data_IF_264613225841
#
_entry.id   IF_264613225841
#
_cell.length_a   1.000
_cell.length_b   1.000
_cell.length_c   1.000
_cell.angle_alpha   90.00
_cell.angle_beta   90.00
_cell.angle_gamma   90.00
#
_symmetry.space_group_name_H-M   'P 1'
#
loop_
_entity.id
_entity.type
_entity.pdbx_description
1 polymer ?
#
# COMPACT_ATOMS: atom_id res chain seq x y z
N UNK A 1 -36.84 -18.46 -3.87
CA UNK A 1 -35.26 -17.76 -3.61
C UNK A 1 -36.58 -16.95 -2.50
N UNK A 2 -35.76 -16.53 -1.56
CA UNK A 2 -36.62 -15.62 -0.21
C UNK A 2 -36.01 -14.42 -0.93
N UNK A 3 -37.00 -13.50 -1.37
CA UNK A 3 -36.68 -12.38 -1.59
C UNK A 3 -36.48 -11.18 -0.54
N UNK A 4 -36.27 -11.43 0.85
CA UNK A 4 -36.08 -10.63 1.62
C UNK A 4 -34.50 -10.38 2.03
N UNK A 5 -33.81 -10.80 0.75
CA UNK A 5 -31.92 -10.59 0.88
C UNK A 5 -31.55 -10.34 -0.43
N UNK A 6 -31.12 -9.30 -0.89
CA UNK A 6 -30.56 -8.34 -1.35
C UNK A 6 -29.23 -9.26 -1.80
N UNK A 7 -28.48 -9.82 -0.90
CA UNK A 7 -27.12 -10.91 -0.87
C UNK A 7 -27.72 -12.13 -0.47
N UNK A 8 -27.66 -13.35 -1.69
CA UNK A 8 -28.26 -14.49 -0.94
C UNK A 8 -26.40 -15.17 -0.61
N UNK A 9 -26.44 -15.90 0.61
CA UNK A 9 -25.09 -16.74 0.87
C UNK A 9 -24.90 -17.99 -0.12
N UNK A 10 -23.52 -17.97 -0.20
CA UNK A 10 -22.64 -19.10 -1.16
C UNK A 10 -23.40 -20.17 -0.72
N UNK A 11 -22.90 -21.00 -1.40
CA UNK A 11 -23.08 -22.52 -1.31
C UNK A 11 -22.26 -22.83 0.01
N UNK A 12 -22.67 -23.23 1.14
CA UNK A 12 -22.29 -23.42 2.50
C UNK A 12 -23.11 -24.75 3.59
N UNK A 13 -22.30 -25.58 2.91
CA UNK A 13 -22.89 -26.65 4.08
C UNK A 13 -21.57 -27.19 5.79
N UNK A 14 -22.68 -27.19 6.45
CA UNK A 14 -22.12 -27.53 7.69
C UNK A 14 -22.35 -28.16 8.62
N UNK A 15 -21.21 -29.50 9.09
CA UNK A 15 -21.68 -30.23 9.97
C UNK A 15 -21.68 -29.68 11.33
N UNK A 16 -21.96 -30.28 12.43
CA UNK A 16 -21.94 -30.40 13.49
C UNK A 16 -21.20 -30.06 14.27
N UNK A 17 -19.48 -30.18 14.24
CA UNK A 17 -18.77 -29.63 14.93
C UNK A 17 -18.27 -28.44 13.73
N UNK A 18 -18.80 -28.08 12.79
CA UNK A 18 -17.70 -26.89 12.49
C UNK A 18 -18.57 -25.23 13.17
N UNK A 19 -17.60 -24.40 12.96
CA UNK A 19 -17.60 -23.49 13.83
C UNK A 19 -17.57 -22.50 12.56
N UNK A 20 -18.52 -21.35 12.62
CA UNK A 20 -17.73 -20.21 11.76
C UNK A 20 -17.66 -19.18 11.45
N UNK A 21 -16.26 -18.62 11.23
CA UNK A 21 -16.04 -17.15 11.40
C UNK A 21 -16.34 -16.47 10.26
N UNK A 22 -17.12 -14.90 10.28
CA UNK A 22 -17.96 -14.28 8.75
C UNK A 22 -16.72 -13.49 8.81
N UNK A 23 -16.01 -13.14 7.68
CA UNK A 23 -14.70 -11.77 7.39
C UNK A 23 -15.76 -10.52 7.15
N UNK A 24 -15.85 -9.53 7.60
CA UNK A 24 -16.68 -8.58 7.45
C UNK A 24 -17.40 -7.95 8.49
N UNK A 25 -17.64 -6.87 8.35
CA UNK A 25 -18.77 -6.04 9.21
C UNK A 25 -19.91 -5.32 8.81
N UNK A 26 -19.75 -5.25 7.27
CA UNK A 26 -21.21 -4.79 6.35
C UNK A 26 -22.45 -5.34 6.59
N UNK A 27 -23.23 -4.97 5.70
CA UNK A 27 -24.45 -5.03 4.89
C UNK A 27 -24.14 -6.45 4.51
N UNK A 28 -23.66 -6.93 3.70
CA UNK A 28 -23.20 -8.37 3.40
C UNK A 28 -23.04 -9.46 4.63
N UNK A 29 -22.02 -9.16 4.98
CA UNK A 29 -21.79 -9.79 6.65
C UNK A 29 -23.61 -10.12 7.59
N UNK A 30 -23.65 -9.07 7.87
CA UNK A 30 -25.51 -9.08 8.02
C UNK A 30 -26.28 -9.96 8.02
N UNK A 31 -26.71 -9.82 6.58
CA UNK A 31 -27.30 -10.58 5.62
C UNK A 31 -27.27 -12.06 5.69
N UNK A 32 -25.21 -12.70 5.46
CA UNK A 32 -25.19 -13.70 5.46
C UNK A 32 -25.34 -14.12 7.23
N UNK A 33 -25.01 -13.05 7.89
CA UNK A 33 -24.94 -13.79 9.40
C UNK A 33 -26.55 -14.60 10.10
N UNK A 34 -27.78 -13.52 9.80
CA UNK A 34 -29.28 -14.01 9.68
C UNK A 34 -29.70 -15.40 8.54
N UNK A 35 -29.20 -14.97 6.88
CA UNK A 35 -29.54 -16.53 6.56
C UNK A 35 -28.94 -17.89 7.61
N UNK A 36 -27.50 -17.80 8.00
CA UNK A 36 -26.79 -18.42 8.39
C UNK A 36 -27.40 -18.76 9.74
N UNK A 37 -27.86 -17.94 10.76
CA UNK A 37 -29.10 -18.59 12.13
C UNK A 37 -30.08 -18.50 11.80
N UNK A 38 -31.00 -18.60 10.63
CA UNK A 38 -31.61 -19.40 10.40
C UNK A 38 -31.72 -20.88 10.22
N UNK A 39 -30.66 -21.09 9.46
CA UNK A 39 -30.49 -22.06 8.48
C UNK A 39 -29.97 -23.67 9.61
N UNK A 40 -28.97 -22.70 10.36
CA UNK A 40 -28.24 -23.76 11.42
C UNK A 40 -27.94 -23.16 12.72
N UNK A 41 -28.79 -21.80 13.05
CA UNK A 41 -28.40 -21.53 14.62
C UNK A 41 -27.28 -20.73 14.79
N UNK A 42 -27.83 -19.80 15.48
CA UNK A 42 -26.96 -18.48 15.96
C UNK A 42 -25.29 -19.15 16.63
N UNK A 43 -25.62 -20.46 17.76
CA UNK A 43 -24.45 -20.86 17.79
C UNK A 43 -23.29 -21.56 16.97
N UNK A 44 -23.36 -21.46 15.94
CA UNK A 44 -22.32 -21.77 14.83
C UNK A 44 -21.67 -20.94 14.37
N UNK A 45 -22.05 -19.56 14.70
CA UNK A 45 -21.38 -18.40 14.33
C UNK A 45 -20.44 -17.85 15.67
N UNK A 46 -19.13 -17.85 15.60
CA UNK A 46 -18.23 -17.79 16.82
C UNK A 46 -17.76 -16.48 16.91
N UNK A 47 -17.77 -15.99 15.66
CA UNK A 47 -18.28 -14.14 15.47
C UNK A 47 -17.33 -13.63 14.09
N UNK A 48 -17.05 -12.56 14.12
CA UNK A 48 -16.93 -11.62 12.94
C UNK A 48 -15.19 -11.28 13.11
N UNK A 49 -14.83 -11.45 11.98
CA UNK A 49 -12.92 -11.50 11.31
C UNK A 49 -12.90 -9.64 10.78
N UNK A 50 -12.13 -8.69 10.66
CA UNK A 50 -12.56 -7.49 10.16
C UNK A 50 -10.94 -7.31 9.70
N UNK A 51 -10.35 -6.11 8.65
CA UNK A 51 -8.88 -5.42 9.22
C UNK A 51 -8.29 -5.30 10.36
N UNK A 52 -9.50 -4.43 11.16
CA UNK A 52 -9.26 -3.67 12.15
C UNK A 52 -9.25 -4.01 13.89
N UNK A 53 -10.38 -5.18 13.27
CA UNK A 53 -11.06 -5.68 14.92
C UNK A 53 -12.13 -4.42 15.33
N UNK A 54 -13.00 -3.61 14.27
CA UNK A 54 -13.14 -2.91 14.76
C UNK A 54 -14.42 -2.65 14.25
N UNK A 55 -16.32 -2.38 14.45
CA UNK A 55 -16.02 -2.16 16.01
C UNK A 55 -15.94 -3.57 16.76
N UNK A 56 -15.63 -3.21 18.59
CA UNK A 56 -15.27 -4.50 19.10
C UNK A 56 -15.96 -5.64 19.17
N UNK A 57 -17.00 -5.38 19.10
CA UNK A 57 -18.65 -6.18 18.81
C UNK A 57 -19.48 -5.73 17.30
N UNK A 58 -20.28 -7.13 17.14
CA UNK A 58 -20.69 -6.73 15.94
C UNK A 58 -21.94 -8.29 16.13
N UNK A 59 -23.25 -7.61 15.94
CA UNK A 59 -24.65 -8.44 15.58
C UNK A 59 -24.50 -8.98 17.32
N UNK A 60 -23.98 -8.65 18.10
CA UNK A 60 -23.88 -9.42 19.55
C UNK A 60 -22.43 -10.10 19.84
N UNK A 61 -22.06 -10.29 18.50
CA UNK A 61 -20.64 -11.63 18.53
C UNK A 61 -19.41 -10.58 18.51
N UNK A 62 -18.16 -10.79 19.31
CA UNK A 62 -17.04 -10.52 19.11
C UNK A 62 -16.29 -10.01 17.73
N UNK A 63 -15.20 -9.39 16.93
CA UNK A 63 -14.82 -9.21 16.26
C UNK A 63 -13.01 -9.15 16.19
N UNK A 64 -12.77 -9.91 15.51
CA UNK A 64 -11.32 -10.07 15.63
C UNK A 64 -10.43 -9.17 14.45
N UNK A 65 -9.29 -8.58 14.49
CA UNK A 65 -9.05 -8.10 13.75
C UNK A 65 -7.76 -9.00 13.66
N UNK A 66 -7.68 -9.49 11.99
CA UNK A 66 -6.21 -9.76 11.02
C UNK A 66 -5.26 -9.85 11.81
N UNK A 67 -4.61 -8.81 12.29
CA UNK A 67 -3.61 -8.63 13.27
C UNK A 67 -3.52 -9.26 14.81
N UNK A 68 -4.69 -9.64 15.07
CA UNK A 68 -4.73 -10.36 16.46
C UNK A 68 -4.48 -11.93 15.92
N UNK A 69 -2.94 -12.41 16.08
CA UNK A 69 -2.62 -13.61 16.26
C UNK A 69 -3.61 -14.46 16.87
N UNK A 70 -4.11 -15.69 16.51
CA UNK A 70 -5.58 -16.82 16.76
C UNK A 70 -4.49 -17.72 16.20
N UNK A 71 -4.38 -19.18 16.95
CA UNK A 71 -4.50 -20.25 16.40
C UNK A 71 -6.04 -20.89 15.91
N UNK A 72 -6.11 -21.66 14.61
CA UNK A 72 -7.21 -21.56 13.93
C UNK A 72 -7.54 -22.99 14.21
N UNK A 73 -8.80 -23.45 15.02
CA UNK A 73 -9.18 -24.51 15.07
C UNK A 73 -9.35 -25.47 13.82
N UNK A 74 -8.97 -27.35 14.36
CA UNK A 74 -9.26 -27.49 12.74
C UNK A 74 -10.98 -27.59 12.43
N UNK A 75 -11.78 -27.63 13.01
CA UNK A 75 -13.28 -27.81 12.56
C UNK A 75 -13.44 -26.28 12.17
N UNK A 76 -12.45 -24.92 12.28
CA UNK A 76 -12.95 -23.82 11.65
C UNK A 76 -13.45 -23.38 10.41
N UNK A 77 -14.33 -22.82 9.36
CA UNK A 77 -14.65 -22.59 8.81
C UNK A 77 -14.71 -21.03 8.65
N UNK A 78 -14.00 -20.07 7.49
CA UNK A 78 -14.05 -18.59 6.99
C UNK A 78 -15.04 -18.15 5.77
N UNK A 79 -16.09 -17.61 6.56
CA UNK A 79 -16.72 -17.21 4.99
C UNK A 79 -16.86 -15.62 4.70
N UNK A 80 -16.16 -15.40 3.71
CA UNK A 80 -15.91 -13.75 3.08
C UNK A 80 -17.40 -12.98 2.59
N UNK A 81 -17.26 -12.04 3.56
CA UNK A 81 -18.80 -11.49 3.08
C UNK A 81 -18.64 -9.94 2.64
N UNK A 82 -17.47 -9.46 2.09
CA UNK A 82 -17.12 -8.35 2.32
C UNK A 82 -16.68 -8.64 0.10
N UNK A 83 -16.91 -7.63 -0.69
CA UNK A 83 -16.46 -7.78 -2.15
C UNK A 83 -15.57 -6.98 -2.65
N UNK A 84 -15.13 -6.21 -1.38
CA UNK A 84 -14.11 -5.03 -1.66
C UNK A 84 -12.67 -5.06 -1.28
N UNK A 85 -12.40 -6.44 -0.33
CA UNK A 85 -11.74 -6.85 0.47
C UNK A 85 -11.94 -8.71 0.03
N UNK A 86 -12.40 -9.23 -0.99
CA UNK A 86 -12.34 -10.72 -1.45
C UNK A 86 -11.11 -11.11 -1.12
N UNK A 87 -10.76 -10.94 -1.72
CA UNK A 87 -9.19 -10.95 -2.31
C UNK A 87 -7.92 -11.18 -0.88
N UNK A 88 -8.44 -9.96 -0.17
CA UNK A 88 -7.11 -9.76 0.64
C UNK A 88 -7.44 -11.08 2.29
N UNK A 89 -8.88 -11.19 2.10
CA UNK A 89 -9.47 -12.21 3.09
C UNK A 89 -9.22 -13.92 2.81
N UNK A 90 -9.26 -13.95 1.51
CA UNK A 90 -9.14 -15.03 0.61
C UNK A 90 -7.76 -15.15 1.11
N UNK A 91 -6.74 -14.59 0.61
CA UNK A 91 -5.40 -14.53 0.99
C UNK A 91 -4.68 -14.62 2.33
N UNK A 92 -5.64 -13.79 2.66
CA UNK A 92 -5.02 -13.83 4.84
C UNK A 92 -5.39 -15.15 5.16
N UNK A 93 -6.70 -15.69 4.91
CA UNK A 93 -6.94 -17.09 5.52
C UNK A 93 -6.23 -18.49 4.85
N UNK A 94 -5.87 -17.89 3.50
CA UNK A 94 -5.02 -19.40 2.68
C UNK A 94 -3.92 -18.96 3.68
N UNK A 95 -3.11 -18.00 3.33
CA UNK A 95 -1.53 -18.03 3.77
C UNK A 95 -1.12 -17.33 4.92
N UNK A 96 -1.80 -16.21 5.87
CA UNK A 96 -1.56 -16.11 6.65
C UNK A 96 -1.76 -16.62 7.78
N UNK A 97 -2.78 -17.94 7.92
CA UNK A 97 -3.48 -18.44 8.89
C UNK A 97 -3.55 -20.14 8.77
N UNK A 98 -3.20 -19.94 6.84
CA UNK A 98 -2.28 -21.37 6.77
C UNK A 98 -3.98 -22.51 6.90
N UNK A 99 -4.72 -21.71 6.25
CA UNK A 99 -6.33 -22.43 6.43
C UNK A 99 -6.35 -23.15 4.78
N UNK A 100 -6.73 -24.65 5.13
CA UNK A 100 -7.01 -25.13 3.93
C UNK A 100 -8.46 -24.75 2.90
N UNK A 101 -7.57 -24.51 1.55
CA UNK A 101 -9.14 -23.95 0.22
C UNK A 101 -10.39 -24.34 0.61
N UNK A 102 -10.55 -25.74 0.76
CA UNK A 102 -11.90 -25.93 0.87
C UNK A 102 -12.84 -25.58 2.59
N UNK A 103 -11.91 -25.24 3.55
CA UNK A 103 -12.44 -24.37 4.59
C UNK A 103 -12.72 -22.64 4.62
N UNK A 104 -12.29 -22.39 2.87
CA UNK A 104 -12.76 -20.49 2.71
C UNK A 104 -13.79 -20.64 1.71
N UNK A 105 -14.94 -20.22 2.51
CA UNK A 105 -15.63 -19.69 1.32
C UNK A 105 -16.41 -18.89 0.93
N UNK A 106 -16.52 -18.44 -0.55
CA UNK A 106 -16.24 -17.49 -0.94
C UNK A 106 -17.04 -16.90 -2.52
N UNK A 107 -17.44 -16.14 -2.72
CA UNK A 107 -18.18 -15.65 -4.00
C UNK A 107 -16.83 -15.58 -5.48
N UNK A 108 -16.88 -16.37 -5.96
CA UNK A 108 -15.48 -16.80 -7.06
C UNK A 108 -15.44 -15.13 -7.99
N UNK A 109 -16.56 -14.61 -8.21
CA UNK A 109 -16.88 -13.84 -8.92
C UNK A 109 -16.77 -12.18 -8.19
N UNK A 110 -15.97 -12.39 -6.82
CA UNK A 110 -15.58 -11.21 -5.95
C UNK A 110 -14.19 -11.32 -6.23
N UNK A 111 -13.53 -12.27 -6.15
CA UNK A 111 -12.09 -12.19 -6.90
C UNK A 111 -11.43 -11.45 -7.92
N UNK A 112 -10.86 -10.92 -7.96
CA UNK A 112 -9.98 -10.06 -8.92
C UNK A 112 -8.95 -11.29 -10.01
N UNK A 113 -8.77 -10.81 -11.66
CA UNK A 113 -8.58 -11.50 -12.00
C UNK A 113 -7.10 -11.65 -12.32
N UNK A 114 -6.04 -12.64 -13.09
CA UNK A 114 -4.97 -12.23 -13.17
C UNK A 114 -4.76 -11.60 -14.23
N UNK A 115 -3.47 -10.66 -14.85
CA UNK A 115 -3.25 -10.36 -16.11
C UNK A 115 -3.24 -11.02 -16.89
N UNK A 116 -3.32 -11.36 -18.07
CA UNK A 116 -3.42 -11.87 -19.54
C UNK A 116 -1.72 -12.49 -19.47
N UNK A 117 -0.94 -12.21 -18.70
CA UNK A 117 0.58 -13.11 -19.26
C UNK A 117 0.56 -13.40 -17.24
N UNK A 118 -0.21 -14.09 -16.76
CA UNK A 118 -0.86 -15.02 -16.12
C UNK A 118 -0.31 -14.61 -14.30
N UNK A 119 0.69 -13.61 -14.03
CA UNK A 119 0.93 -13.36 -12.75
C UNK A 119 0.33 -12.04 -12.30
N UNK A 120 0.06 -11.94 -11.06
CA UNK A 120 -0.36 -10.88 -10.43
C UNK A 120 0.42 -9.63 -10.06
N UNK A 121 -0.19 -8.80 -9.96
CA UNK A 121 0.61 -7.27 -9.66
C UNK A 121 1.27 -6.85 -8.41
N UNK A 122 2.48 -6.41 -8.23
CA UNK A 122 3.00 -6.00 -7.18
C UNK A 122 3.51 -5.04 -7.41
N UNK A 123 2.47 -3.28 -6.62
CA UNK A 123 3.28 -1.95 -6.47
C UNK A 123 3.99 -1.69 -5.83
N UNK A 124 5.19 -2.42 -5.80
CA UNK A 124 6.01 -1.83 -4.46
C UNK A 124 7.04 -0.78 -5.04
N UNK A 125 7.09 0.33 -4.20
CA UNK A 125 7.66 1.53 -4.15
C UNK A 125 7.70 1.96 -3.07
N UNK A 126 9.00 2.83 -2.63
CA UNK A 126 9.04 3.96 -1.60
C UNK A 126 7.67 4.79 -1.57
N UNK A 127 7.23 5.65 -0.87
CA UNK A 127 6.19 6.27 -0.68
C UNK A 127 6.56 7.69 -1.52
N UNK A 128 5.21 8.42 -2.00
CA UNK A 128 5.17 9.69 -2.86
C UNK A 128 5.66 9.46 -3.87
N UNK A 129 5.43 8.76 -5.29
CA UNK A 129 6.12 8.31 -6.47
C UNK A 129 4.57 7.85 -7.19
N UNK A 130 3.74 8.29 -6.73
CA UNK A 130 2.42 8.07 -7.63
C UNK A 130 1.54 6.29 -7.42
N UNK A 131 1.75 5.80 -6.72
CA UNK A 131 1.00 4.15 -6.65
C UNK A 131 -0.31 4.71 -6.75
N UNK A 132 -0.77 5.26 -5.81
CA UNK A 132 -1.74 5.16 -5.69
C UNK A 132 -2.73 5.34 -7.64
N UNK A 133 -2.64 6.03 -8.34
CA UNK A 133 -2.94 6.23 -9.51
C UNK A 133 -2.62 4.98 -10.03
N UNK A 134 -1.84 4.06 -10.29
CA UNK A 134 -1.39 3.19 -10.94
C UNK A 134 -2.39 2.07 -10.42
N UNK A 135 -2.73 1.91 -9.16
CA UNK A 135 -3.10 0.80 -7.86
C UNK A 135 -5.03 1.07 -8.93
N UNK A 136 -5.01 2.61 -8.82
CA UNK A 136 -6.75 2.59 -9.02
C UNK A 136 -6.70 2.47 -10.51
N UNK A 137 -6.38 2.44 -11.29
CA UNK A 137 -5.90 2.28 -12.95
C UNK A 137 -6.46 0.74 -13.34
N UNK A 138 -5.43 -0.49 -12.20
CA UNK A 138 -5.56 -1.42 -12.38
C UNK A 138 -6.52 -2.31 -11.71
N UNK A 139 -6.89 -1.57 -10.49
CA UNK A 139 -8.44 -2.11 -10.55
C UNK A 139 -9.76 -1.60 -10.52
N UNK A 140 -9.91 -0.86 -11.41
CA UNK A 140 -10.99 -0.58 -12.19
C UNK A 140 -10.74 -1.91 -13.86
N UNK A 141 -9.78 -2.30 -13.84
CA UNK A 141 -9.59 -3.98 -15.00
C UNK A 141 -10.04 -5.13 -13.84
N UNK A 142 -10.79 -5.35 -12.96
CA UNK A 142 -10.85 -5.66 -11.32
C UNK A 142 -9.06 -7.09 -11.64
N UNK A 143 -8.06 -6.70 -11.78
CA UNK A 143 -6.82 -6.80 -11.81
C UNK A 143 -6.82 -7.27 -10.51
N UNK A 144 -5.71 -8.28 -10.21
CA UNK A 144 -5.00 -8.68 -9.02
C UNK A 144 -3.86 -8.01 -8.55
N UNK A 145 -4.16 -6.90 -8.10
CA UNK A 145 -3.59 -5.85 -7.98
C UNK A 145 -3.10 -5.36 -6.21
N UNK A 146 -1.83 -5.84 -5.92
CA UNK A 146 -1.39 -5.12 -3.90
C UNK A 146 -0.40 -3.87 -4.16
N UNK A 147 -0.60 -3.22 -2.91
CA UNK A 147 0.55 -1.91 -3.22
C UNK A 147 0.90 -2.37 -1.81
N UNK A 148 2.48 -2.01 -1.85
CA UNK A 148 3.33 -2.34 -0.28
C UNK A 148 4.82 -1.34 -0.79
N UNK A 149 4.59 -0.75 0.82
CA UNK A 149 6.04 0.14 0.43
C UNK A 149 6.86 -0.29 1.36
N UNK A 150 6.67 -1.68 2.50
CA UNK A 150 7.78 -1.78 3.31
C UNK A 150 7.47 -3.16 2.93
N UNK A 151 8.47 -4.18 3.32
CA UNK A 151 8.17 -5.65 2.81
C UNK A 151 9.24 -6.53 4.12
N UNK A 152 10.36 -5.60 4.54
CA UNK A 152 11.11 -5.88 5.55
C UNK A 152 10.64 -5.70 7.32
N UNK A 153 10.63 -7.46 7.56
CA UNK A 153 9.99 -7.12 8.93
C UNK A 153 9.99 -6.44 9.91
N UNK A 154 11.65 -5.80 10.11
CA UNK A 154 12.30 -4.90 11.34
C UNK A 154 11.83 -3.58 10.81
N UNK A 155 11.71 -3.14 9.78
CA UNK A 155 10.98 -1.99 9.14
C UNK A 155 9.82 -1.44 9.44
N UNK A 156 9.25 -2.96 9.13
CA UNK A 156 7.50 -2.89 9.34
C UNK A 156 7.31 -3.07 10.66
N UNK A 157 8.08 -3.64 11.51
CA UNK A 157 7.64 -3.60 13.67
C UNK A 157 7.89 -1.70 13.58
N UNK A 158 9.20 -1.34 13.44
CA UNK A 158 9.43 0.00 13.66
C UNK A 158 8.34 0.90 13.55
N UNK A 159 7.55 0.55 11.89
CA UNK A 159 6.65 1.88 11.47
C UNK A 159 5.13 1.40 12.04
N UNK A 160 5.07 0.26 12.62
CA UNK A 160 3.78 -0.32 13.59
C UNK A 160 3.58 0.77 14.64
N UNK A 161 5.00 0.86 15.48
CA UNK A 161 5.26 1.40 16.87
C UNK A 161 4.84 2.50 16.32
N UNK A 162 5.59 3.33 15.60
CA UNK A 162 5.15 4.84 15.50
C UNK A 162 3.53 5.18 15.12
N UNK A 163 3.02 4.27 14.46
CA UNK A 163 1.54 4.81 13.85
C UNK A 163 0.55 4.48 15.23
N UNK A 164 1.07 3.59 16.30
CA UNK A 164 0.09 3.07 17.10
C UNK A 164 0.34 4.51 18.25
N UNK A 165 1.72 5.38 18.13
CA UNK A 165 1.87 6.44 19.49
C UNK A 165 1.24 7.53 18.72
N UNK A 166 1.28 7.63 17.35
CA UNK A 166 0.86 8.89 16.67
C UNK A 166 -0.42 8.99 17.49
N UNK A 167 -1.47 7.45 17.37
CA UNK A 167 -2.81 7.40 17.63
C UNK A 167 -3.67 7.39 16.30
N UNK A 168 -3.45 6.80 15.29
CA UNK A 168 -3.77 6.99 13.93
C UNK A 168 -4.42 5.49 13.89
N UNK A 169 -5.61 5.22 14.39
CA UNK A 169 -5.62 3.36 14.37
C UNK A 169 -6.26 3.14 12.56
N UNK A 170 -6.91 4.34 12.04
CA UNK A 170 -7.50 4.05 11.04
C UNK A 170 -6.33 3.38 9.40
N UNK A 171 -4.84 3.83 9.88
CA UNK A 171 -3.78 3.40 8.89
C UNK A 171 -3.39 1.45 9.28
N UNK A 172 -4.37 1.19 9.97
CA UNK A 172 -3.79 -0.37 10.60
C UNK A 172 -4.73 -1.00 9.01
N UNK A 173 -5.59 -0.94 8.11
CA UNK A 173 -5.75 -1.88 7.12
C UNK A 173 -4.85 -1.63 5.71
N UNK A 174 -4.19 -0.40 5.46
CA UNK A 174 -3.44 -0.85 4.86
C UNK A 174 -1.98 -1.32 5.40
N UNK A 175 -1.67 -1.37 6.57
CA UNK A 175 -0.55 -1.95 7.43
C UNK A 175 -0.79 -3.91 6.77
N UNK A 176 -2.06 -3.92 7.75
CA UNK A 176 -1.89 -5.49 8.02
C UNK A 176 -2.70 -6.70 6.14
N UNK A 177 -2.63 -5.34 5.31
CA UNK A 177 -2.52 -6.06 3.85
C UNK A 177 -0.75 -5.99 4.06
N UNK A 178 0.08 -5.96 4.59
CA UNK A 178 1.11 -5.96 3.96
C UNK A 178 2.11 -6.59 4.99
N UNK A 179 1.50 -7.01 6.58
CA UNK A 179 2.02 -7.63 7.56
C UNK A 179 1.69 -9.11 7.22
N UNK A 180 0.23 -9.51 6.41
CA UNK A 180 -0.05 -10.72 6.61
C UNK A 180 0.53 -11.56 5.39
N UNK A 181 1.41 -11.16 4.66
CA UNK A 181 1.73 -11.78 3.35
C UNK A 181 3.33 -11.67 3.19
N UNK A 182 3.77 -11.11 4.12
CA UNK A 182 5.52 -11.42 3.90
C UNK A 182 6.17 -12.68 3.08
N UNK A 183 5.71 -13.81 3.75
CA UNK A 183 5.81 -15.44 3.54
C UNK A 183 5.46 -15.97 2.27
N UNK A 184 3.94 -14.90 1.50
CA UNK A 184 2.87 -15.00 0.43
C UNK A 184 3.64 -14.47 -0.62
N UNK A 185 4.13 -13.17 -0.38
CA UNK A 185 4.80 -12.53 -1.56
C UNK A 185 5.80 -13.39 -1.75
N UNK A 186 6.73 -13.61 -0.68
CA UNK A 186 7.87 -14.31 -1.37
C UNK A 186 7.78 -15.62 -1.88
N UNK A 187 6.27 -16.05 -2.30
CA UNK A 187 5.99 -17.88 -2.53
C UNK A 187 5.57 -17.78 -4.13
N UNK A 188 5.42 -16.21 -4.35
CA UNK A 188 4.31 -16.20 -5.95
C UNK A 188 5.30 -15.32 -6.85
N UNK A 189 5.54 -15.76 -7.85
CA UNK A 189 5.87 -14.81 -9.02
C UNK A 189 5.05 -13.53 -9.88
N UNK A 190 5.86 -12.27 -9.22
CA UNK A 190 5.36 -11.36 -9.75
C UNK A 190 5.77 -10.28 -10.92
N UNK A 191 4.11 -9.82 -11.27
CA UNK A 191 4.64 -8.65 -11.85
C UNK A 191 4.71 -7.51 -11.01
N UNK A 192 6.02 -6.47 -10.97
CA UNK A 192 6.27 -5.56 -10.18
C UNK A 192 6.25 -4.37 -10.61
N UNK A 193 5.59 -3.48 -9.98
CA UNK A 193 5.75 -1.81 -10.48
C UNK A 193 6.13 -1.35 -9.68
N UNK A 194 7.08 -0.22 -10.04
CA UNK A 194 8.20 0.75 -8.49
C UNK A 194 8.15 1.56 -9.57
N UNK A 195 8.55 3.00 -8.92
CA UNK A 195 8.90 4.24 -9.52
C UNK A 195 9.96 5.26 -8.53
N UNK A 196 10.83 5.98 -9.20
CA UNK A 196 11.54 6.54 -8.93
C UNK A 196 11.38 8.56 -9.28
N UNK A 197 11.59 9.26 -8.38
CA UNK A 197 10.74 10.33 -8.24
C UNK A 197 12.21 11.52 -7.83
N UNK A 198 12.40 12.83 -8.39
CA UNK A 198 13.78 13.18 -7.56
C UNK A 198 13.36 13.22 -5.91
N UNK A 199 14.76 13.16 -5.99
CA UNK A 199 14.82 12.83 -4.38
C UNK A 199 14.28 13.65 -3.15
N UNK A 200 14.67 15.35 -4.01
CA UNK A 200 14.14 16.35 -2.73
C UNK A 200 12.61 16.63 -3.09
N UNK A 201 12.06 16.44 -3.68
CA UNK A 201 10.48 16.39 -4.21
C UNK A 201 9.91 14.90 -3.54
N UNK A 202 10.70 14.15 -3.70
CA UNK A 202 10.00 13.14 -3.09
C UNK A 202 10.03 13.14 -1.85
N UNK A 203 10.91 13.28 -0.85
CA UNK A 203 11.47 13.42 0.26
C UNK A 203 10.46 14.94 1.41
N UNK A 204 10.69 15.98 0.51
CA UNK A 204 9.78 16.84 0.90
C UNK A 204 8.22 16.38 1.14
N UNK A 205 7.50 15.53 0.09
CA UNK A 205 6.52 15.08 0.19
C UNK A 205 5.94 13.78 1.02
N UNK A 206 7.40 13.49 1.59
CA UNK A 206 7.05 12.51 2.14
C UNK A 206 6.79 13.09 3.93
N UNK A 207 7.58 14.01 4.00
CA UNK A 207 8.00 14.82 5.59
C UNK A 207 6.65 14.97 5.78
N UNK A 208 5.44 15.60 5.19
CA UNK A 208 4.68 15.97 4.93
C UNK A 208 3.33 15.30 5.06
N UNK A 209 3.94 14.30 4.88
CA UNK A 209 2.96 13.19 4.74
C UNK A 209 2.73 12.59 6.64
N UNK A 210 4.10 12.30 6.49
CA UNK A 210 4.39 11.40 7.70
C UNK A 210 4.57 12.80 8.75
N UNK A 211 4.12 13.92 8.89
CA UNK A 211 4.26 15.24 9.67
C UNK A 211 3.79 14.63 10.90
N UNK A 212 3.06 14.28 11.22
CA UNK A 212 2.00 13.62 12.79
C UNK A 212 3.83 12.51 13.52
N UNK A 213 4.64 11.91 12.72
CA UNK A 213 5.42 11.73 13.33
C UNK A 213 6.58 12.49 13.97
N UNK A 214 6.93 13.51 13.38
CA UNK A 214 7.52 14.66 13.84
C UNK A 214 6.67 16.08 14.58
N UNK A 215 6.04 16.28 14.34
CA UNK A 215 4.78 17.42 15.71
C UNK A 215 3.56 16.56 15.11
N UNK A 216 3.49 15.74 16.54
CA UNK A 216 2.22 15.34 16.74
C UNK A 216 1.17 15.96 17.10
N UNK A 217 1.21 16.94 17.43
CA UNK A 217 -0.10 18.24 17.34
C UNK A 217 -0.11 19.21 16.18
N UNK A 218 0.59 18.86 15.13
CA UNK A 218 0.58 19.88 13.92
C UNK A 218 -0.83 20.07 13.49
N UNK A 219 -2.28 19.58 13.48
CA UNK A 219 -3.39 19.97 13.28
C UNK A 219 -3.81 21.04 13.96
N UNK A 220 -3.33 20.95 15.85
CA UNK A 220 -3.88 22.00 16.90
C UNK A 220 -2.51 23.68 16.04
N UNK A 221 -1.57 23.01 15.58
CA UNK A 221 -1.16 23.95 15.15
C UNK A 221 -1.62 24.99 14.06
N UNK A 222 -1.74 23.82 13.34
CA UNK A 222 -2.08 24.48 11.86
C UNK A 222 -3.16 25.19 12.20
N UNK A 223 -4.31 25.50 13.14
CA UNK A 223 -5.43 26.45 13.30
C UNK A 223 -4.88 27.52 14.15
N UNK A 224 -3.82 27.30 15.55
CA UNK A 224 -3.28 28.29 16.32
C UNK A 224 -2.07 29.31 15.75
N UNK A 225 -0.99 28.77 14.77
CA UNK A 225 -0.16 29.34 14.50
C UNK A 225 0.29 28.97 13.19
N UNK A 226 -0.03 28.76 11.99
CA UNK A 226 0.54 28.02 11.01
C UNK A 226 1.34 28.88 10.63
N UNK A 227 2.06 29.98 10.66
CA UNK A 227 3.30 30.25 10.54
C UNK A 227 4.77 29.82 11.28
N UNK A 228 4.78 29.55 12.36
CA UNK A 228 5.49 28.94 13.34
C UNK A 228 5.36 27.76 13.34
N UNK A 229 4.34 26.97 12.63
CA UNK A 229 4.46 25.33 12.36
C UNK A 229 5.36 25.45 11.10
N UNK A 230 5.29 26.45 9.98
CA UNK A 230 6.21 26.01 9.11
C UNK A 230 7.71 26.63 9.51
N UNK A 231 8.06 27.42 10.24
CA UNK A 231 9.46 27.70 10.60
C UNK A 231 10.20 26.30 11.12
N UNK A 232 9.12 25.69 12.11
CA UNK A 232 9.32 24.44 13.09
C UNK A 232 9.56 23.08 11.37
N UNK A 233 8.72 23.25 10.86
CA UNK A 233 8.80 21.99 9.40
C UNK A 233 10.18 22.37 8.57
N UNK A 234 10.42 24.09 8.52
CA UNK A 234 11.89 24.07 8.11
C UNK A 234 13.46 23.62 8.49
N UNK A 235 12.74 23.63 9.81
CA UNK A 235 14.39 23.35 10.67
C UNK A 235 14.25 21.75 10.95
N UNK A 236 13.45 20.88 10.95
CA UNK A 236 12.90 19.77 11.22
C UNK A 236 13.21 19.09 9.86
N UNK A 237 13.12 19.51 8.52
CA UNK A 237 13.04 18.80 7.63
C UNK A 237 14.49 18.89 7.50
N UNK A 238 15.18 20.03 7.76
CA UNK A 238 16.69 20.21 7.04
C UNK A 238 17.48 19.22 8.50
N UNK A 239 16.98 19.29 9.75
CA UNK A 239 17.83 18.52 10.87
C UNK A 239 17.91 16.98 10.73
N UNK A 240 16.52 16.82 11.06
CA UNK A 240 15.77 14.97 11.37
C UNK A 240 15.12 14.45 10.60
N UNK A 241 15.09 14.70 9.31
CA UNK A 241 14.45 14.30 7.91
C UNK A 241 15.64 13.45 7.81
N UNK A 242 15.63 12.08 7.61
CA UNK A 242 16.50 10.95 7.22
C UNK A 242 16.44 11.03 5.84
N UNK A 243 17.14 11.80 5.04
CA UNK A 243 17.27 12.03 3.61
C UNK A 243 17.90 10.86 2.83
N UNK A 244 18.61 10.42 2.90
CA UNK A 244 19.59 9.49 2.29
C UNK A 244 18.89 8.04 2.37
N UNK A 245 17.95 7.57 3.75
CA UNK A 245 17.27 6.73 3.21
C UNK A 245 16.53 5.75 2.14
N UNK A 246 16.39 6.73 1.35
CA UNK A 246 15.54 6.15 0.05
C UNK A 246 16.53 5.61 -1.15
N UNK A 247 18.02 6.04 -1.01
CA UNK A 247 18.99 5.46 -1.88
C UNK A 247 19.06 4.09 -1.12
N UNK A 248 18.76 3.49 -0.23
CA UNK A 248 19.09 2.66 -0.25
C UNK A 248 17.59 1.14 -0.06
N UNK A 249 16.46 1.76 -0.85
CA UNK A 249 15.36 1.07 -0.74
C UNK A 249 15.35 0.06 -1.40
N UNK A 250 16.39 0.24 -3.04
CA UNK A 250 15.96 -0.63 -3.77
C UNK A 250 16.85 -2.43 -3.66
N UNK A 251 17.56 -1.66 -2.81
CA UNK A 251 18.68 -2.68 -1.84
C UNK A 251 17.31 -4.06 -0.93
N UNK A 252 16.96 -2.85 -0.20
CA UNK A 252 16.26 -3.70 0.91
C UNK A 252 15.40 -3.71 0.85
N UNK A 253 14.65 -3.70 -0.52
CA UNK A 253 13.05 -3.95 -0.75
C UNK A 253 12.83 -4.73 -1.87
N UNK A 254 13.60 -4.51 -3.06
CA UNK A 254 13.30 -5.19 -4.69
C UNK A 254 14.83 -6.15 -3.99
N UNK A 255 15.56 -5.69 -3.89
CA UNK A 255 16.70 -6.87 -4.07
C UNK A 255 17.11 -8.21 -3.04
N UNK A 256 16.45 -7.99 -1.66
CA UNK A 256 16.95 -8.43 -0.51
C UNK A 256 15.15 -9.39 -0.56
N UNK A 257 14.78 -9.05 -1.44
CA UNK A 257 13.06 -9.68 -1.71
C UNK A 257 12.42 -10.57 -2.66
N UNK A 258 13.23 -9.96 -3.78
CA UNK A 258 12.64 -10.37 -5.02
C UNK A 258 14.77 -10.81 -5.90
N UNK A 259 15.38 -10.35 -5.23
CA UNK A 259 16.92 -11.05 -6.00
C UNK A 259 17.06 -10.39 -6.94
N UNK A 260 16.44 -8.82 -7.68
CA UNK A 260 16.56 -8.01 -8.67
C UNK A 260 17.63 -6.89 -8.06
N UNK A 261 18.89 -6.73 -8.50
CA UNK A 261 19.57 -5.45 -8.56
C UNK A 261 19.09 -4.75 -9.59
N UNK A 262 18.46 -3.95 -9.24
CA UNK A 262 18.25 -2.53 -9.98
C UNK A 262 19.01 -1.87 -10.49
N UNK A 263 20.22 -1.40 -9.88
CA UNK A 263 20.66 -0.75 -10.10
C UNK A 263 22.16 -1.36 -11.25
N UNK A 264 21.80 -2.38 -11.40
CA UNK A 264 22.92 -3.65 -12.31
C UNK A 264 22.17 -2.84 -13.57
N UNK A 265 21.12 -2.77 -13.59
CA UNK A 265 20.69 -2.50 -15.01
C UNK A 265 20.41 -1.39 -15.55
N UNK A 266 21.02 -1.50 -17.26
CA UNK A 266 20.96 0.29 -17.52
C UNK A 266 19.24 0.87 -17.65
N UNK A 267 19.27 1.82 -17.22
CA UNK A 267 18.00 3.03 -17.16
C UNK A 267 18.08 3.36 -18.11
N UNK A 268 16.57 3.36 -18.69
CA UNK A 268 16.11 4.42 -19.94
C UNK A 268 16.07 5.67 -19.76
N UNK A 269 17.05 6.26 -19.31
CA UNK A 269 16.69 7.96 -18.77
C UNK A 269 15.95 8.71 -19.99
N UNK A 270 16.07 8.52 -21.02
CA UNK A 270 15.59 9.30 -21.97
C UNK A 270 13.78 8.96 -22.10
N UNK A 271 13.25 7.47 -22.26
CA UNK A 271 12.09 7.54 -22.14
C UNK A 271 11.84 7.12 -20.51
N UNK A 272 12.29 7.40 -19.53
CA UNK A 272 12.31 6.94 -18.53
C UNK A 272 11.62 5.57 -17.65
N UNK A 273 12.38 4.85 -18.03
CA UNK A 273 11.71 3.39 -17.55
C UNK A 273 12.84 2.64 -17.72
N UNK A 274 12.53 1.40 -16.97
CA UNK A 274 13.61 -0.01 -17.00
C UNK A 274 12.80 -1.43 -17.30
N UNK A 275 12.38 -2.41 -17.96
CA UNK A 275 12.05 -3.46 -17.20
C UNK A 275 13.36 -4.40 -16.67
N UNK A 276 13.30 -5.25 -16.29
CA UNK A 276 13.95 -6.45 -15.36
C UNK A 276 13.13 -7.51 -14.96
N UNK A 277 13.79 -8.63 -15.34
CA UNK A 277 13.30 -9.99 -15.08
C UNK A 277 14.24 -10.85 -14.55
N UNK A 278 14.53 -11.63 -13.33
CA UNK A 278 15.30 -12.11 -12.12
C UNK A 278 14.19 -13.40 -11.69
N UNK A 279 15.09 -14.03 -11.45
CA UNK A 279 14.12 -15.33 -10.18
C UNK A 279 12.36 -15.70 -10.91
N UNK A 280 12.00 -15.73 -11.79
CA UNK A 280 10.57 -15.36 -12.53
C UNK A 280 9.81 -14.25 -11.96
N UNK A 281 10.10 -13.44 -11.37
CA UNK A 281 9.77 -11.77 -11.16
C UNK A 281 9.89 -10.79 -12.45
N UNK A 282 9.07 -10.32 -12.54
CA UNK A 282 9.15 -9.04 -13.50
C UNK A 282 8.88 -7.64 -13.11
N UNK A 283 9.75 -6.76 -13.20
CA UNK A 283 10.08 -5.58 -12.69
C UNK A 283 10.13 -4.24 -13.47
N UNK A 284 9.48 -3.38 -13.38
CA UNK A 284 9.27 -2.43 -14.39
C UNK A 284 9.24 -1.11 -13.42
N UNK A 285 10.08 -0.39 -13.37
CA UNK A 285 10.37 0.88 -12.90
C UNK A 285 10.26 2.40 -13.91
N UNK A 286 9.63 3.42 -12.94
CA UNK A 286 9.16 4.52 -14.07
C UNK A 286 10.17 5.29 -13.13
N UNK A 287 9.88 6.09 -13.87
CA UNK A 287 10.18 8.04 -13.58
C UNK A 287 8.76 8.50 -13.31
N UNK A 288 8.54 9.08 -12.38
CA UNK A 288 7.37 9.85 -11.95
C UNK A 288 7.00 10.71 -12.33
N UNK A 289 8.19 11.93 -12.66
CA UNK A 289 8.18 13.17 -13.55
C UNK A 289 7.50 12.68 -15.46
N UNK A 290 7.58 11.55 -15.99
CA UNK A 290 6.99 11.03 -16.83
C UNK A 290 6.11 10.09 -17.33
N UNK A 291 5.27 9.87 -15.52
CA UNK A 291 4.55 8.83 -15.35
C UNK A 291 3.28 9.34 -16.31
N UNK A 292 2.69 10.33 -16.46
CA UNK A 292 1.26 10.56 -17.48
C UNK A 292 2.02 10.27 -18.64
N UNK A 293 2.58 9.96 -19.37
CA UNK A 293 3.50 9.43 -20.66
C UNK A 293 3.94 7.76 -20.74
N UNK A 294 3.87 7.20 -19.73
CA UNK A 294 3.91 5.98 -19.40
C UNK A 294 2.88 4.68 -19.24
N UNK A 295 1.77 5.45 -19.41
CA UNK A 295 0.57 4.35 -19.21
C UNK A 295 0.91 3.22 -19.87
N UNK A 296 0.92 3.39 -21.80
CA UNK A 296 1.65 2.60 -22.51
C UNK A 296 2.38 1.44 -22.01
N UNK A 297 3.37 2.06 -21.20
CA UNK A 297 4.84 0.60 -20.45
C UNK A 297 3.99 0.09 -20.05
N UNK A 298 2.82 0.37 -19.15
CA UNK A 298 2.26 -0.18 -17.95
C UNK A 298 1.57 -1.09 -18.42
N UNK A 299 0.75 -0.93 -19.29
CA UNK A 299 -0.52 -1.65 -20.50
C UNK A 299 0.61 -2.31 -21.21
N UNK A 300 1.38 -2.31 -21.65
CA UNK A 300 2.33 -3.44 -23.04
C UNK A 300 3.68 -4.07 -21.77
N UNK A 301 3.44 -4.03 -20.51
CA UNK A 301 4.42 -4.87 -19.50
C UNK A 301 3.36 -5.70 -19.22
N UNK A 302 1.79 -5.09 -18.24
CA UNK A 302 1.05 -6.26 -18.26
C UNK A 302 0.30 -7.24 -19.35
N UNK A 303 0.99 -6.79 -20.60
CA UNK A 303 0.16 -7.29 -21.68
C UNK A 303 -1.40 -6.98 -21.99
N UNK A 304 -1.70 -5.82 -21.23
CA UNK A 304 -3.24 -5.49 -21.12
C UNK A 304 -3.73 -4.79 -22.63
N UNK A 305 -5.18 -4.96 -22.69
CA UNK A 305 -5.39 -4.55 -23.86
C UNK A 305 -5.63 -3.13 -24.01
N UNK A 306 -5.58 -2.58 -22.77
CA UNK A 306 -6.36 -1.02 -22.70
C UNK A 306 -5.77 -0.73 -20.93
N UNK A 307 -5.05 0.57 -20.84
CA UNK A 307 -4.40 1.03 -19.50
C UNK A 307 -4.22 2.42 -19.36
N UNK A 308 -5.14 3.23 -18.19
CA UNK A 308 -5.52 4.57 -18.28
C UNK A 308 -4.81 5.01 -16.81
N UNK A 309 -4.12 5.58 -16.42
CA UNK A 309 -3.60 6.33 -15.32
C UNK A 309 -4.82 7.32 -14.84
N UNK A 310 -5.44 7.20 -13.63
CA UNK A 310 -5.90 7.90 -12.90
C UNK A 310 -5.23 9.34 -12.38
N UNK A 311 -5.40 10.31 -12.75
CA UNK A 311 -4.58 11.21 -11.87
C UNK A 311 -5.68 11.86 -10.29
N UNK A 312 -4.97 11.09 -9.09
CA UNK A 312 -5.11 11.14 -7.79
C UNK A 312 -3.82 11.61 -6.57
N UNK A 313 -4.67 12.40 -5.80
CA UNK A 313 -3.48 12.78 -4.68
C UNK A 313 -2.82 13.98 -4.98
N UNK A 314 -3.83 14.95 -4.86
CA UNK A 314 -3.10 16.58 -5.28
C UNK A 314 -2.55 17.04 -3.57
N UNK A 315 -1.14 16.94 -3.27
CA UNK A 315 -1.37 17.27 -1.91
C UNK A 315 -1.68 18.58 -1.49
N UNK A 316 -1.92 19.36 -2.06
CA UNK A 316 -2.41 21.29 -1.83
C UNK A 316 -3.94 20.95 -1.33
N UNK A 317 -4.32 19.86 -1.63
CA UNK A 317 -5.70 19.69 -1.11
C UNK A 317 -5.84 19.07 0.24
N UNK A 318 -4.64 18.98 0.97
CA UNK A 318 -4.82 18.78 2.34
C UNK A 318 -4.83 19.57 3.45
N UNK A 319 -5.11 18.92 4.63
CA UNK A 319 -5.44 19.73 5.61
C UNK A 319 -4.44 20.67 6.13
N UNK A 320 -2.35 20.10 5.61
CA UNK A 320 -1.82 21.07 5.93
C UNK A 320 -0.85 21.86 4.86
N UNK A 321 -1.95 22.28 3.46
CA UNK A 321 -1.94 22.83 2.65
C UNK A 321 -1.44 24.14 2.29
N UNK A 322 -1.73 25.11 3.74
CA UNK A 322 -1.09 26.37 3.55
C UNK A 322 0.68 25.83 3.89
N UNK A 323 0.71 25.47 5.08
CA UNK A 323 2.15 25.33 5.68
C UNK A 323 3.29 24.37 4.47
N UNK A 324 2.36 23.63 3.77
CA UNK A 324 3.61 23.45 2.44
C UNK A 324 3.73 24.18 1.28
N UNK A 325 2.52 24.99 1.19
CA UNK A 325 3.15 25.93 0.38
C UNK A 325 4.16 27.21 0.81
N UNK A 326 3.81 27.40 1.95
CA UNK A 326 4.60 28.32 2.81
C UNK A 326 6.07 27.99 2.87
N UNK A 327 6.03 26.57 2.95
CA UNK A 327 7.30 26.00 2.87
C UNK A 327 8.36 25.91 1.66
N UNK A 328 7.30 25.21 0.63
CA UNK A 328 8.10 25.49 -1.10
C UNK A 328 8.44 26.54 -0.98
N UNK A 329 7.54 27.84 -0.67
CA UNK A 329 8.76 29.11 -1.30
C UNK A 329 9.72 29.40 -0.55
N UNK A 330 9.59 29.04 1.00
CA UNK A 330 11.15 29.23 1.71
C UNK A 330 12.05 28.22 1.87
N UNK A 331 11.93 27.04 0.98
CA UNK A 331 13.00 25.91 1.05
C UNK A 331 14.16 25.92 0.49
N UNK A 332 15.40 26.75 0.67
CA UNK A 332 16.05 26.35 0.12
C UNK A 332 18.05 25.67 0.68
N UNK A 333 18.85 25.12 -0.04
CA UNK A 333 19.74 24.35 0.28
C UNK A 333 21.09 24.70 -0.60
N UNK A 334 22.06 24.44 0.46
CA UNK A 334 23.35 24.61 -0.16
C UNK A 334 23.55 23.88 -1.04
N UNK A 335 25.12 24.35 -1.61
CA UNK A 335 25.62 23.08 -2.73
C UNK A 335 26.12 21.92 -2.24
N UNK A 336 26.80 21.83 -1.30
CA UNK A 336 26.83 20.95 -0.22
C UNK A 336 25.51 19.74 0.40
N UNK A 337 24.35 20.30 0.52
CA UNK A 337 23.30 19.51 0.13
C UNK A 337 22.97 18.95 -0.61
N UNK A 338 23.16 19.94 -1.57
CA UNK A 338 22.56 19.71 -3.29
C UNK A 338 23.30 18.28 -3.94
N UNK A 339 24.48 18.75 -3.06
CA UNK A 339 25.82 17.15 -3.71
C UNK A 339 25.47 16.02 -3.17
N UNK A 340 25.02 16.06 -1.85
CA UNK A 340 24.95 14.89 -1.20
C UNK A 340 23.46 13.96 -1.73
N UNK A 341 22.51 14.94 -2.03
CA UNK A 341 21.36 14.53 -2.67
C UNK A 341 21.29 14.06 -3.97
N UNK A 342 22.47 14.42 -5.19
CA UNK A 342 22.64 14.52 -6.27
C UNK A 342 23.43 13.61 -7.06
N UNK A 343 24.34 13.65 -6.39
CA UNK A 343 25.64 13.18 -6.53
C UNK A 343 26.29 11.62 -6.06
N UNK A 344 25.33 11.09 -6.07
CA UNK A 344 25.07 9.62 -5.48
C UNK A 344 24.81 8.47 -6.61
N UNK A 345 25.04 6.91 -6.77
CA UNK A 345 24.54 6.28 -7.28
C UNK A 345 23.17 5.95 -7.51
N UNK A 346 22.29 6.52 -6.98
CA UNK A 346 21.00 6.07 -7.04
C UNK A 346 20.55 7.37 -7.86
N UNK A 347 20.60 8.62 -7.68
CA UNK A 347 20.51 9.69 -8.64
C UNK A 347 20.81 9.56 -9.77
N UNK A 348 22.38 9.34 -10.39
CA UNK A 348 22.90 9.24 -11.57
C UNK A 348 22.42 8.05 -11.93
N UNK A 349 22.12 7.21 -11.37
CA UNK A 349 21.56 6.01 -12.23
C UNK A 349 19.88 6.43 -13.23
N UNK A 350 19.30 7.02 -11.89
CA UNK A 350 17.80 7.26 -12.84
C UNK A 350 17.85 8.60 -13.79
N UNK A 351 18.91 9.12 -13.27
CA UNK A 351 18.47 10.93 -13.88
C UNK A 351 19.62 11.18 -15.18
N UNK A 352 19.59 11.92 -15.76
CA UNK A 352 20.16 12.33 -17.03
C UNK A 352 20.97 13.60 -16.14
N UNK A 353 21.97 14.08 -16.65
CA UNK A 353 22.78 15.26 -15.98
C UNK A 353 21.35 16.74 -16.13
N UNK A 354 21.34 16.59 -17.35
CA UNK A 354 20.18 17.90 -17.49
C UNK A 354 19.06 17.74 -16.30
N UNK A 355 18.51 16.42 -16.47
CA UNK A 355 17.35 16.26 -15.45
C UNK A 355 18.02 17.34 -13.72
N UNK A 356 19.13 16.22 -13.26
CA UNK A 356 19.52 16.56 -12.52
C UNK A 356 20.03 18.37 -12.03
N UNK A 357 20.48 18.82 -12.99
CA UNK A 357 21.11 20.23 -12.70
C UNK A 357 19.63 21.05 -13.07
N UNK A 358 18.29 20.33 -13.58
CA UNK A 358 17.08 21.49 -13.70
C UNK A 358 16.38 20.69 -12.01
N UNK A 359 16.75 19.99 -11.56
CA UNK A 359 16.36 19.63 -9.88
C UNK A 359 17.61 20.67 -8.93
N UNK A 360 18.69 20.45 -8.86
CA UNK A 360 19.65 21.45 -8.62
C UNK A 360 18.82 22.77 -8.69
N UNK A 361 19.01 23.30 -9.84
CA UNK A 361 18.42 24.73 -9.88
C UNK A 361 17.13 24.99 -9.01
N UNK A 362 15.60 24.18 -9.06
CA UNK A 362 14.85 24.12 -8.23
C UNK A 362 15.31 24.55 -6.70
N UNK A 363 16.17 23.69 -6.18
CA UNK A 363 16.20 24.20 -5.01
C UNK A 363 17.90 24.71 -4.30
N UNK A 364 18.23 25.08 -5.28
CA UNK A 364 19.41 26.06 -5.31
C UNK A 364 18.75 27.35 -4.18
N UNK A 365 19.73 27.86 -3.09
CA UNK A 365 19.86 29.45 -2.97
C UNK A 365 19.50 30.14 -4.32
N UNK A 366 18.37 31.09 -4.33
CA UNK A 366 18.64 32.27 -5.30
C UNK A 366 19.82 32.52 -4.68
N UNK A 367 20.87 33.04 -5.54
CA UNK A 367 21.95 33.94 -5.03
C UNK A 367 21.17 35.59 -5.31
#
# INVERSE_FOLDING_TARGET
>A
MDNRYEHQLPDLSLGPENRLWIFGTNEIARQYYEQICRRYGEHVVNGFINTAGRPATFLGKKVYGLAEKREIGEHEIFLVATRSAADIAVASFRYYYGVPENRIIYRAEWLSSLPPNGKPVLIHQFGKVGSTSILHGLRRLNLEAYQTHVLNAEKLDEWVRDVQKAGMADLHVVFLNMLSISKWFLSRKWNIISAVRDPLSRNISWFFESLYSYVPDYRQQLETDPSRLTDLCLELFIEKFPHEEIFHWFDTEIKDHFGIDVLAHPFDKYNGYVVCEENGHRLLVLQFERLPNLSDIIREFLGLSEFELIRENISEKKDYGFVYREFLKRIRFDEAFLDRMYDNKFTRHFYSDEEIETFRRKWSKQS
#
